data_IF_184419998219
#
_entry.id   IF_184419998219
#
_cell.length_a   1.000
_cell.length_b   1.000
_cell.length_c   1.000
_cell.angle_alpha   90.00
_cell.angle_beta   90.00
_cell.angle_gamma   90.00
#
_symmetry.space_group_name_H-M   'P 1'
#
loop_
_entity.id
_entity.type
_entity.pdbx_description
1 polymer ?
#
# COMPACT_ATOMS: atom_id res chain seq x y z
N UNK A 1 13.45 7.55 21.96
CA UNK A 1 12.11 7.83 22.29
C UNK A 1 11.92 5.88 22.24
N UNK A 2 11.37 5.65 23.69
CA UNK A 2 11.14 4.26 23.55
C UNK A 2 9.59 4.67 23.04
N UNK A 3 9.32 3.89 22.04
CA UNK A 3 8.30 3.25 21.01
C UNK A 3 7.34 2.66 21.47
N UNK A 4 6.36 2.78 22.53
CA UNK A 4 5.47 1.78 23.19
C UNK A 4 4.92 0.77 21.89
N UNK A 5 5.32 -0.33 21.72
CA UNK A 5 4.86 -1.34 20.32
C UNK A 5 3.08 -2.07 20.85
N UNK A 6 2.94 -1.85 21.93
CA UNK A 6 1.76 -2.35 22.44
C UNK A 6 0.55 -0.81 22.59
N UNK A 7 0.99 0.07 22.46
CA UNK A 7 -0.09 1.32 22.49
C UNK A 7 -1.31 1.58 21.27
N UNK A 8 -2.72 1.11 21.49
CA UNK A 8 -3.68 1.66 20.97
C UNK A 8 -3.42 2.74 19.99
N UNK A 9 -3.71 2.19 18.42
CA UNK A 9 -3.29 3.15 17.34
C UNK A 9 -4.93 3.27 16.50
N UNK A 10 -5.17 4.25 16.01
CA UNK A 10 -6.46 4.52 15.05
C UNK A 10 -6.05 5.42 14.24
N UNK A 11 -6.26 4.41 12.90
CA UNK A 11 -5.66 5.44 10.94
C UNK A 11 -7.52 5.68 10.53
N UNK A 12 -7.31 6.54 10.42
CA UNK A 12 -8.46 6.79 9.25
C UNK A 12 -7.38 7.17 8.11
N UNK A 13 -8.16 6.55 6.18
CA UNK A 13 -7.00 6.82 5.11
C UNK A 13 -8.04 6.70 4.13
N UNK A 14 -7.80 6.43 2.78
CA UNK A 14 -8.31 5.96 1.82
C UNK A 14 -8.09 4.25 2.24
N UNK A 15 -8.51 3.91 0.70
CA UNK A 15 -8.48 2.37 0.73
C UNK A 15 -7.13 1.77 0.68
N UNK A 16 -6.83 2.59 -0.12
CA UNK A 16 -5.38 2.16 -0.31
C UNK A 16 -4.36 2.03 0.59
N UNK A 17 -4.27 3.63 1.64
CA UNK A 17 -3.81 3.63 2.24
C UNK A 17 -4.38 3.09 3.51
N UNK A 18 -5.78 2.71 3.63
CA UNK A 18 -5.69 1.67 4.86
C UNK A 18 -5.10 0.11 4.91
N UNK A 19 -4.88 -0.24 3.42
CA UNK A 19 -4.05 -1.77 2.96
C UNK A 19 -2.53 -1.24 3.23
N UNK A 20 -1.70 -0.48 3.21
CA UNK A 20 -1.03 -0.28 3.64
C UNK A 20 -0.60 -0.23 5.29
N UNK A 21 -1.18 0.16 5.56
CA UNK A 21 -1.04 0.52 7.21
C UNK A 21 -1.69 -0.73 7.80
N UNK A 22 -2.48 -1.12 7.27
CA UNK A 22 -3.06 -2.87 7.68
C UNK A 22 -1.81 -3.23 7.55
N UNK A 23 -1.61 -3.69 6.68
CA UNK A 23 -0.40 -4.96 6.62
C UNK A 23 0.96 -4.67 7.17
N UNK A 24 1.42 -3.48 7.62
CA UNK A 24 2.21 -2.92 8.82
C UNK A 24 1.88 -3.82 9.48
N UNK A 25 0.85 -2.90 10.49
CA UNK A 25 0.65 -3.41 11.80
C UNK A 25 0.05 -5.22 11.72
N UNK A 26 -0.78 -5.49 10.53
CA UNK A 26 -0.15 -7.26 11.11
C UNK A 26 1.56 -7.84 10.95
N UNK A 27 1.80 -7.72 9.86
CA UNK A 27 3.11 -7.74 9.81
C UNK A 27 4.20 -7.54 11.17
N UNK A 28 3.87 -6.87 12.10
CA UNK A 28 4.45 -6.46 13.54
C UNK A 28 3.28 -6.25 14.67
N UNK A 29 2.64 -7.34 14.56
CA UNK A 29 1.40 -7.38 15.52
C UNK A 29 0.87 -5.78 16.34
N UNK A 30 1.02 -5.09 15.71
CA UNK A 30 0.22 -4.18 15.97
C UNK A 30 -1.27 -3.58 16.56
N UNK A 31 -1.52 -2.95 17.41
CA UNK A 31 -2.67 -2.73 17.48
C UNK A 31 -3.48 -1.15 16.83
N UNK A 32 -4.00 -1.69 15.79
CA UNK A 32 -4.08 -0.23 15.04
C UNK A 32 -5.93 -0.69 14.68
N UNK A 33 -6.97 0.51 15.04
CA UNK A 33 -8.03 0.71 14.52
C UNK A 33 -8.37 1.12 13.37
N UNK A 34 -8.87 0.62 12.02
CA UNK A 34 -8.99 1.35 10.79
C UNK A 34 -10.18 1.51 10.59
N UNK A 35 -11.27 1.68 11.75
CA UNK A 35 -12.85 1.91 11.58
C UNK A 35 -12.96 3.33 12.88
N UNK A 36 -11.98 4.73 12.44
CA UNK A 36 -11.81 5.73 12.93
C UNK A 36 -13.30 6.84 12.60
N UNK A 37 -13.66 7.84 13.26
CA UNK A 37 -14.83 8.41 12.53
C UNK A 37 -14.20 9.29 11.33
N UNK A 38 -14.95 9.91 10.14
CA UNK A 38 -14.91 9.95 8.88
C UNK A 38 -13.68 11.06 9.31
N UNK A 39 -12.54 11.34 8.02
CA UNK A 39 -12.25 12.69 8.38
C UNK A 39 -12.00 13.01 6.43
N UNK A 40 -11.35 14.09 6.54
CA UNK A 40 -11.41 14.67 4.96
C UNK A 40 -9.79 14.09 4.72
N UNK A 41 -9.02 14.22 5.51
CA UNK A 41 -7.54 13.98 5.18
C UNK A 41 -7.13 12.35 6.20
N UNK A 42 -6.22 11.81 5.77
CA UNK A 42 -5.81 10.65 6.30
C UNK A 42 -4.83 11.24 7.54
N UNK A 43 -5.20 10.58 8.64
CA UNK A 43 -4.46 10.30 9.99
C UNK A 43 -4.05 9.22 10.81
N UNK A 44 -3.34 9.60 11.78
CA UNK A 44 -2.70 7.79 12.68
C UNK A 44 -2.71 8.79 14.13
N UNK A 45 -3.36 8.51 14.81
CA UNK A 45 -3.60 8.80 16.20
C UNK A 45 -2.64 7.66 16.70
N UNK A 46 -1.66 8.22 17.82
CA UNK A 46 -1.00 7.27 18.53
C UNK A 46 -0.36 7.60 19.85
N UNK A 47 -1.02 6.97 20.65
CA UNK A 47 -0.92 7.78 22.45
C UNK A 47 -1.10 9.54 22.08
N UNK A 48 -0.76 10.27 22.67
CA UNK A 48 -0.86 11.68 22.43
C UNK A 48 -0.38 12.38 21.44
N UNK A 49 0.19 11.55 20.10
CA UNK A 49 0.62 12.29 18.69
C UNK A 49 -0.55 11.79 17.44
N UNK A 50 -0.47 12.95 16.92
CA UNK A 50 -1.46 12.69 15.49
C UNK A 50 -0.70 13.56 14.67
N UNK A 51 -0.44 12.29 13.53
CA UNK A 51 -0.02 12.59 12.27
C UNK A 51 -0.89 12.61 11.04
N UNK A 52 -1.22 13.51 10.21
CA UNK A 52 -1.72 14.01 9.02
C UNK A 52 -1.56 13.45 7.57
N UNK A 53 0.07 12.85 7.30
CA UNK A 53 0.61 12.98 6.10
C UNK A 53 1.32 11.41 6.11
N UNK A 54 0.83 10.80 4.70
CA UNK A 54 1.05 8.94 5.00
C UNK A 54 2.00 8.85 4.79
N UNK A 55 3.58 9.94 4.07
CA UNK A 55 5.05 9.72 4.41
C UNK A 55 5.39 9.53 5.97
N UNK A 56 5.03 10.55 6.71
CA UNK A 56 5.04 10.84 8.18
C UNK A 56 4.77 9.27 9.11
N UNK A 57 3.01 9.11 8.40
CA UNK A 57 2.73 7.88 8.70
C UNK A 57 3.48 6.93 8.62
N UNK A 58 4.03 6.37 7.81
CA UNK A 58 4.88 5.17 7.19
C UNK A 58 5.79 5.23 7.50
N UNK A 59 6.42 6.57 7.91
CA UNK A 59 8.00 6.56 8.86
C UNK A 59 7.44 6.09 10.11
N UNK A 60 6.63 6.45 10.83
CA UNK A 60 6.24 6.50 12.25
C UNK A 60 5.98 5.29 12.67
N UNK A 61 5.13 4.48 11.81
CA UNK A 61 4.69 2.44 11.81
C UNK A 61 6.16 2.35 11.64
N UNK A 62 7.18 2.68 10.51
CA UNK A 62 8.43 2.07 10.35
C UNK A 62 9.27 1.78 11.49
N UNK A 63 10.04 2.95 12.02
CA UNK A 63 10.47 3.40 13.37
C UNK A 63 9.65 2.58 14.60
N UNK A 64 8.65 2.36 14.35
CA UNK A 64 7.53 1.74 15.60
C UNK A 64 8.45 0.17 15.55
N UNK A 65 8.41 -0.48 14.80
CA UNK A 65 8.20 -1.35 14.39
C UNK A 65 9.93 -2.39 13.88
N UNK A 66 11.11 -0.72 14.27
CA UNK A 66 12.35 -1.32 14.04
C UNK A 66 12.41 -2.12 12.58
N UNK A 67 11.54 -1.45 11.34
CA UNK A 67 12.08 -1.69 9.93
C UNK A 67 13.48 -1.77 9.24
N UNK A 68 14.02 -2.68 9.16
CA UNK A 68 15.04 -3.22 8.59
C UNK A 68 15.48 -2.40 7.01
N UNK A 69 14.25 -2.31 6.41
CA UNK A 69 14.92 -1.75 5.05
C UNK A 69 14.62 -0.75 4.68
N UNK A 70 15.01 -0.06 3.31
CA UNK A 70 15.20 1.08 3.42
C UNK A 70 13.71 1.96 3.58
N UNK A 71 13.86 3.43 4.11
CA UNK A 71 12.41 3.83 4.23
C UNK A 71 12.80 5.41 3.01
N UNK A 72 12.42 5.21 1.83
CA UNK A 72 12.65 6.23 0.56
C UNK A 72 11.18 7.41 1.05
N UNK A 73 11.85 8.08 1.54
CA UNK A 73 10.33 9.21 1.88
C UNK A 73 9.64 10.12 0.90
N UNK A 74 10.73 10.60 -0.49
CA UNK A 74 10.30 11.10 -1.02
C UNK A 74 9.42 9.64 -2.65
N UNK A 75 9.84 8.59 -2.51
CA UNK A 75 9.26 7.45 -2.88
C UNK A 75 7.84 7.71 -2.14
N UNK A 76 8.02 7.38 -1.36
CA UNK A 76 6.43 7.36 -0.81
C UNK A 76 5.62 8.04 -0.89
N UNK A 77 6.04 9.70 -0.77
CA UNK A 77 5.07 10.92 -1.17
C UNK A 77 4.52 10.50 -2.23
N UNK A 78 5.36 10.33 -3.35
CA UNK A 78 5.03 9.76 -5.22
C UNK A 78 3.72 8.80 -4.98
N UNK A 79 4.46 7.69 -4.02
CA UNK A 79 3.16 6.82 -3.66
C UNK A 79 1.81 7.43 -3.51
N UNK A 80 2.04 8.03 -2.33
CA UNK A 80 0.62 8.43 -1.72
C UNK A 80 0.14 9.59 -2.75
N UNK A 81 0.82 10.12 -3.85
CA UNK A 81 -0.11 11.27 -4.42
C UNK A 81 -1.03 10.64 -5.66
N UNK A 82 -0.18 9.39 -6.42
CA UNK A 82 -1.46 8.16 -6.86
C UNK A 82 -1.86 7.91 -5.72
N UNK A 83 -1.99 7.61 -4.87
CA UNK A 83 -3.01 6.71 -4.21
C UNK A 83 -4.43 7.91 -4.05
N UNK A 84 -3.88 9.30 -4.32
CA UNK A 84 -4.76 10.19 -3.96
C UNK A 84 -5.49 10.60 -5.47
N UNK A 85 -4.98 10.60 -6.76
CA UNK A 85 -5.46 10.73 -7.87
C UNK A 85 -6.39 9.86 -7.88
N UNK A 86 -5.66 8.47 -7.98
CA UNK A 86 -6.87 6.98 -7.83
C UNK A 86 -8.19 7.19 -7.42
N UNK A 87 -8.25 7.81 -5.99
CA UNK A 87 -9.28 7.86 -5.46
C UNK A 87 -10.27 8.73 -5.81
N UNK A 88 -9.67 9.75 -6.45
CA UNK A 88 -10.37 10.99 -7.29
C UNK A 88 -10.71 10.32 -9.04
N UNK A 89 -10.53 8.97 -9.14
CA UNK A 89 -10.87 8.32 -11.00
C UNK A 89 -9.79 9.27 -11.88
N UNK A 90 -9.32 9.57 -11.47
CA UNK A 90 -7.94 10.65 -12.21
C UNK A 90 -6.87 9.22 -13.23
N UNK A 91 -6.25 9.52 -14.07
CA UNK A 91 -5.44 8.66 -14.88
C UNK A 91 -3.99 8.88 -14.23
N UNK A 92 -3.98 7.94 -13.87
CA UNK A 92 -2.81 7.27 -12.80
C UNK A 92 -1.30 6.42 -13.39
N UNK A 93 -1.72 6.32 -15.37
CA UNK A 93 -0.78 4.86 -15.86
C UNK A 93 0.57 6.33 -15.65
N UNK A 94 0.55 7.43 -16.15
CA UNK A 94 1.92 7.74 -16.26
C UNK A 94 2.83 7.82 -15.31
N UNK A 95 2.13 8.35 -13.99
CA UNK A 95 2.35 7.91 -12.67
C UNK A 95 3.29 7.09 -12.24
N UNK A 96 2.06 5.22 -12.57
CA UNK A 96 3.18 4.18 -12.17
C UNK A 96 4.33 3.70 -13.10
N UNK A 97 3.89 4.57 -14.51
CA UNK A 97 4.96 3.40 -15.43
C UNK A 97 6.47 4.45 -15.08
N UNK A 98 6.08 6.09 -14.23
CA UNK A 98 7.38 6.42 -14.37
C UNK A 98 8.33 6.02 -13.03
N UNK A 99 7.44 5.36 -12.12
CA UNK A 99 8.19 4.63 -11.46
C UNK A 99 8.62 3.29 -11.43
N UNK A 100 8.34 2.36 -12.20
CA UNK A 100 9.49 1.41 -12.57
C UNK A 100 10.86 1.02 -12.47
N UNK A 101 11.40 2.39 -13.21
CA UNK A 101 12.79 2.46 -13.38
C UNK A 101 13.51 2.33 -11.80
N UNK A 102 12.56 2.67 -11.00
CA UNK A 102 13.11 2.34 -9.23
C UNK A 102 13.14 1.14 -8.33
N UNK A 103 12.29 0.15 -9.25
CA UNK A 103 11.58 -1.56 -8.59
C UNK A 103 13.09 -1.92 -8.96
N UNK A 104 13.96 -1.47 -7.52
CA UNK A 104 15.02 -2.75 -8.15
C UNK A 104 15.11 -4.61 -7.06
N UNK A 105 14.82 -5.71 -8.22
CA UNK A 105 14.22 -6.91 -7.28
C UNK A 105 15.96 -7.87 -6.91
N UNK A 106 16.75 -7.15 -7.08
CA UNK A 106 17.83 -7.76 -6.14
C UNK A 106 17.87 -7.14 -4.65
N UNK A 107 17.10 -5.87 -4.31
CA UNK A 107 16.79 -5.75 -2.88
C UNK A 107 15.57 -6.46 -2.23
N UNK A 108 15.66 -6.31 -0.80
CA UNK A 108 14.36 -6.71 -0.17
C UNK A 108 13.32 -5.75 -0.61
N UNK A 109 11.52 -6.26 -0.57
CA UNK A 109 11.06 -4.97 -0.97
C UNK A 109 10.62 -3.76 0.31
N UNK A 110 10.67 -2.75 -0.16
CA UNK A 110 10.82 -1.61 0.88
C UNK A 110 9.16 -1.23 0.56
N UNK A 111 9.09 -0.55 2.06
CA UNK A 111 7.88 0.42 2.61
C UNK A 111 7.07 1.05 1.19
N UNK A 112 7.87 1.72 0.60
CA UNK A 112 7.06 2.33 -1.01
C UNK A 112 6.25 1.40 -1.78
N UNK A 113 7.26 0.20 -2.00
CA UNK A 113 6.61 -1.03 -3.41
C UNK A 113 5.56 -1.32 -2.54
N UNK A 114 5.98 -1.66 -1.60
CA UNK A 114 4.44 -1.93 -1.01
C UNK A 114 3.13 -1.87 -0.93
N UNK A 115 3.42 -0.04 -0.83
CA UNK A 115 2.49 0.88 -0.75
C UNK A 115 1.88 0.71 -2.13
N UNK A 116 3.13 1.03 -3.47
CA UNK A 116 2.86 0.40 -4.57
C UNK A 116 1.94 -0.48 -5.09
N UNK A 117 1.81 -1.97 -4.45
CA UNK A 117 1.14 -3.18 -4.80
C UNK A 117 -0.42 -2.75 -4.04
N UNK A 118 -0.44 -2.22 -2.96
CA UNK A 118 -1.71 -1.53 -2.18
C UNK A 118 -2.75 -0.93 -3.78
N UNK A 119 -1.90 -0.14 -4.42
CA UNK A 119 -2.64 0.62 -5.43
C UNK A 119 -3.15 -0.60 -6.97
N UNK A 120 -1.71 -0.59 -7.37
CA UNK A 120 -1.56 -1.82 -8.19
C UNK A 120 -2.64 -3.07 -8.39
N UNK A 121 -3.18 -3.59 -7.00
CA UNK A 121 -3.91 -4.86 -6.90
C UNK A 121 -5.52 -4.41 -7.15
N UNK A 122 -5.72 -3.46 -6.55
CA UNK A 122 -6.98 -2.56 -7.47
C UNK A 122 -7.05 -2.27 -8.71
N UNK A 123 -5.83 -1.16 -9.35
CA UNK A 123 -6.00 -0.43 -10.70
C UNK A 123 -5.48 -2.18 -11.58
N UNK A 124 -4.95 -3.34 -11.31
CA UNK A 124 -5.05 -3.82 -12.21
C UNK A 124 -6.60 -4.95 -12.32
N UNK A 125 -6.97 -5.44 -11.48
CA UNK A 125 -8.54 -5.55 -11.33
C UNK A 125 -9.47 -4.67 -12.13
N UNK A 126 -9.29 -3.66 -12.08
CA UNK A 126 -10.44 -2.59 -12.62
C UNK A 126 -10.20 -2.53 -14.34
N UNK A 127 -8.87 -2.17 -14.22
CA UNK A 127 -8.54 -1.67 -15.87
C UNK A 127 -7.47 -3.01 -16.45
N UNK A 128 -7.41 -3.86 -16.22
CA UNK A 128 -6.25 -4.74 -16.94
C UNK A 128 -6.72 -6.01 -16.66
N UNK A 129 -6.52 -7.13 -17.94
CA UNK A 129 -6.20 -8.14 -18.16
C UNK A 129 -4.86 -8.86 -17.64
N UNK A 130 -4.34 -9.87 -17.81
CA UNK A 130 -3.26 -10.41 -17.71
C UNK A 130 -2.23 -9.96 -18.13
N UNK A 131 -2.65 -9.82 -19.59
CA UNK A 131 -2.33 -10.07 -20.83
C UNK A 131 -1.48 -9.01 -21.18
N UNK A 132 -2.46 -8.01 -21.10
CA UNK A 132 -2.14 -6.38 -21.06
C UNK A 132 -1.20 -5.91 -20.15
N UNK A 133 -1.27 -5.95 -19.07
CA UNK A 133 -0.87 -5.90 -17.87
C UNK A 133 0.84 -6.51 -17.93
N UNK A 134 1.12 -7.55 -18.09
CA UNK A 134 2.42 -8.08 -18.63
C UNK A 134 2.65 -7.18 -20.06
N UNK A 135 2.22 -6.64 -20.58
CA UNK A 135 2.83 -6.10 -22.06
C UNK A 135 3.22 -4.22 -21.52
N UNK A 136 2.17 -3.88 -20.94
CA UNK A 136 2.47 -2.11 -20.35
C UNK A 136 3.00 -2.08 -19.29
N UNK A 137 2.89 -3.04 -18.18
CA UNK A 137 3.32 -2.81 -17.01
C UNK A 137 4.45 -3.93 -16.49
N UNK A 138 4.68 -4.68 -17.11
CA UNK A 138 5.78 -6.14 -16.38
C UNK A 138 6.16 -5.53 -15.19
N UNK A 139 6.73 -4.52 -15.22
CA UNK A 139 7.77 -4.45 -13.83
C UNK A 139 6.68 -4.66 -12.75
N UNK A 140 5.52 -3.84 -12.74
CA UNK A 140 4.80 -3.57 -11.83
C UNK A 140 4.20 -4.98 -11.53
N UNK A 141 3.90 -5.91 -12.02
CA UNK A 141 3.38 -7.39 -12.49
C UNK A 141 4.30 -8.42 -11.46
N UNK A 142 5.65 -8.16 -12.19
CA UNK A 142 6.75 -8.70 -11.27
C UNK A 142 6.44 -8.62 -9.51
N UNK A 143 6.48 -6.98 -9.41
CA UNK A 143 6.61 -6.79 -8.04
C UNK A 143 5.44 -7.13 -7.50
N UNK A 144 4.22 -7.27 -7.66
CA UNK A 144 3.19 -7.54 -7.40
C UNK A 144 3.53 -9.38 -7.26
N UNK A 145 3.59 -9.86 -7.74
CA UNK A 145 3.79 -11.40 -7.48
C UNK A 145 4.96 -11.63 -6.64
N UNK A 146 6.27 -11.05 -6.79
CA UNK A 146 7.42 -11.27 -5.82
C UNK A 146 6.70 -10.92 -4.17
N UNK A 147 5.55 -9.63 -4.12
CA UNK A 147 5.69 -9.69 -2.67
C UNK A 147 4.25 -10.45 -2.65
N UNK A 148 3.54 -11.10 -3.51
CA UNK A 148 2.69 -12.17 -3.08
C UNK A 148 3.29 -13.54 -2.57
N UNK A 149 4.66 -13.44 -3.32
CA UNK A 149 5.24 -15.22 -3.22
C UNK A 149 5.79 -14.78 -1.71
N UNK A 150 6.43 -13.64 -1.28
CA UNK A 150 8.06 -13.44 -0.13
C UNK A 150 6.75 -13.08 1.22
N UNK A 151 5.67 -12.89 0.96
CA UNK A 151 4.77 -11.87 2.10
C UNK A 151 2.92 -12.61 2.12
N UNK A 152 3.26 -13.84 3.33
CA UNK A 152 1.76 -14.49 3.61
C UNK A 152 0.77 -13.56 3.80
N UNK A 153 1.22 -12.65 4.56
CA UNK A 153 0.03 -11.91 5.02
C UNK A 153 0.04 -10.58 4.15
N UNK A 154 0.47 -10.70 2.86
CA UNK A 154 -0.09 -9.76 1.75
C UNK A 154 -1.63 -10.30 1.35
N UNK A 155 -1.92 -11.44 1.30
CA UNK A 155 -3.01 -12.11 0.47
C UNK A 155 -4.46 -11.81 1.91
N UNK A 156 -3.62 -11.92 3.22
CA UNK A 156 -4.70 -11.80 4.19
C UNK A 156 -5.10 -10.19 4.25
N UNK A 157 -4.39 -9.05 3.86
CA UNK A 157 -4.53 -7.90 3.87
C UNK A 157 -5.37 -7.32 2.90
N UNK A 158 -4.99 -7.59 1.35
CA UNK A 158 -5.51 -7.18 0.23
C UNK A 158 -6.40 -7.91 -0.97
N UNK A 159 -6.06 -9.23 -0.09
CA UNK A 159 -6.35 -10.67 -1.16
C UNK A 159 -5.50 -11.03 -2.40
N UNK A 160 -6.27 -11.95 -2.75
CA UNK A 160 -5.16 -12.28 -4.31
C UNK A 160 -5.64 -10.73 -5.04
N UNK A 161 -4.41 -10.63 -6.22
CA UNK A 161 -4.58 -10.60 -7.46
C UNK A 161 -5.95 -10.96 -8.65
N UNK A 162 -7.19 -10.19 -8.51
CA UNK A 162 -7.93 -10.82 -9.43
C UNK A 162 -7.61 -9.64 -11.28
N UNK A 163 -8.12 -9.97 -12.02
CA UNK A 163 -7.96 -9.17 -13.08
C UNK A 163 -9.10 -9.06 -13.21
N UNK A 164 -9.17 -7.83 -14.34
CA UNK A 164 -10.87 -7.34 -14.64
C UNK A 164 -11.68 -8.41 -15.43
N UNK A 165 -11.24 -9.35 -16.24
CA UNK A 165 -11.95 -10.44 -16.62
C UNK A 165 -12.43 -11.69 -15.45
N UNK A 166 -11.63 -11.84 -14.16
CA UNK A 166 -12.26 -12.67 -13.29
C UNK A 166 -13.03 -11.80 -12.45
N UNK A 167 -12.77 -10.65 -12.05
CA UNK A 167 -14.09 -9.78 -11.76
C UNK A 167 -15.49 -9.78 -12.07
N UNK A 168 -15.65 -9.56 -13.20
CA UNK A 168 -17.39 -10.07 -13.90
C UNK A 168 -17.48 -11.31 -13.97
N UNK A 169 -16.41 -11.96 -13.40
CA UNK A 169 -17.41 -13.74 -13.47
C UNK A 169 -17.93 -13.69 -11.80
N UNK A 170 -17.02 -12.76 -10.97
CA UNK A 170 -16.94 -12.98 -9.04
C UNK A 170 -19.03 -11.99 -9.13
N UNK A 171 -18.73 -10.55 -10.13
CA UNK A 171 -19.94 -10.18 -9.79
C UNK A 171 -21.12 -10.77 -10.01
N UNK A 172 -21.22 -11.45 -11.19
CA UNK A 172 -22.33 -12.63 -11.82
C UNK A 172 -23.09 -13.87 -11.16
N UNK A 173 -22.13 -14.40 -9.70
CA UNK A 173 -22.12 -15.51 -9.26
C UNK A 173 -22.41 -14.81 -8.13
#
# INVERSE_FOLDING_TARGET
MNYAKNSQMYFYGNVQQRRIVQFLCKQYSLKCDLSPPRNPKPFLTDLDKQIYNMTQILQHLALKVEFKGEIDLEMIQKVDQISVKYCKDEDILADISSLQQYINFDKKVNVWELYLVCILTRYFEENYTKEKALTELPICVQLCDKVFTEMDQAQDCWGKILWKVERKKRVKA
#
